data_IF_207027630050
#
_entry.id   IF_207027630050
#
_cell.length_a   1.000
_cell.length_b   1.000
_cell.length_c   1.000
_cell.angle_alpha   90.00
_cell.angle_beta   90.00
_cell.angle_gamma   90.00
#
_symmetry.space_group_name_H-M   'P 1'
#
loop_
_entity.id
_entity.type
_entity.pdbx_description
1 polymer ?
#
# COMPACT_ATOMS: atom_id res chain seq x y z
N UNK A 1 -13.21 11.44 -12.25
CA UNK A 1 -12.55 12.21 -11.26
C UNK A 1 -11.68 10.94 -10.31
N UNK A 2 -11.20 11.64 -9.43
CA UNK A 2 -10.73 10.65 -8.44
C UNK A 2 -10.63 11.67 -6.72
N UNK A 3 -10.97 10.50 -5.98
CA UNK A 3 -10.91 10.91 -4.64
C UNK A 3 -9.40 10.57 -3.75
N UNK A 4 -9.21 10.65 -2.66
CA UNK A 4 -7.91 10.79 -1.94
C UNK A 4 -8.35 10.73 -0.36
N UNK A 5 -7.09 9.74 0.28
CA UNK A 5 -7.57 9.22 1.83
C UNK A 5 -8.68 10.61 2.50
N UNK A 6 -9.89 9.67 2.87
CA UNK A 6 -11.07 10.49 3.83
C UNK A 6 -11.58 9.23 4.31
N UNK A 7 -12.55 9.08 5.09
CA UNK A 7 -13.48 8.27 6.00
C UNK A 7 -14.36 7.79 4.78
N UNK A 8 -14.51 6.03 5.35
CA UNK A 8 -15.54 5.46 4.31
C UNK A 8 -16.69 6.02 3.62
N UNK A 9 -17.38 6.56 5.16
CA UNK A 9 -18.81 7.24 5.34
C UNK A 9 -18.69 8.54 4.12
N UNK A 10 -17.47 9.63 4.23
CA UNK A 10 -17.29 10.67 3.73
C UNK A 10 -17.28 10.66 2.41
N UNK A 11 -16.70 8.93 1.77
CA UNK A 11 -16.67 8.82 0.58
C UNK A 11 -18.08 8.30 -0.09
N UNK A 12 -18.69 7.35 0.59
CA UNK A 12 -19.91 7.07 0.93
C UNK A 12 -21.33 8.08 0.49
N UNK A 13 -20.82 9.08 1.10
CA UNK A 13 -22.23 9.77 0.46
C UNK A 13 -21.37 11.29 -0.36
N UNK A 14 -20.31 11.24 -0.93
CA UNK A 14 -20.11 12.01 -1.73
C UNK A 14 -19.91 11.25 -3.38
N UNK A 15 -20.31 9.72 -3.41
CA UNK A 15 -20.68 8.91 -4.20
C UNK A 15 -22.17 8.53 -4.42
N UNK A 16 -22.91 8.80 -3.63
CA UNK A 16 -24.22 9.26 -3.94
C UNK A 16 -24.54 10.73 -3.89
N UNK A 17 -24.02 11.67 -3.72
CA UNK A 17 -24.54 13.18 -4.13
C UNK A 17 -23.86 13.19 -5.66
N UNK A 18 -22.87 12.57 -5.97
CA UNK A 18 -22.46 12.42 -7.42
C UNK A 18 -23.88 11.71 -8.39
N UNK A 19 -24.44 10.51 -8.27
CA UNK A 19 -25.19 9.92 -8.72
C UNK A 19 -26.77 10.80 -8.50
N UNK A 20 -27.08 11.53 -7.37
CA UNK A 20 -27.80 12.34 -7.42
C UNK A 20 -27.82 13.44 -8.51
N UNK A 21 -27.01 14.18 -8.62
CA UNK A 21 -26.88 15.37 -9.36
C UNK A 21 -26.44 14.81 -10.64
N UNK A 22 -26.08 13.57 -11.02
CA UNK A 22 -25.52 13.26 -12.80
C UNK A 22 -24.10 14.01 -12.71
N UNK A 23 -23.00 13.98 -11.63
CA UNK A 23 -22.18 14.48 -12.11
C UNK A 23 -21.02 13.42 -12.35
N UNK A 24 -20.07 14.09 -12.54
CA UNK A 24 -18.46 13.06 -13.17
C UNK A 24 -17.97 12.33 -12.47
N UNK A 25 -18.08 10.29 -12.68
CA UNK A 25 -17.80 9.47 -11.64
C UNK A 25 -16.54 9.93 -10.83
N UNK A 26 -16.39 9.58 -9.83
CA UNK A 26 -15.27 8.83 -9.03
C UNK A 26 -14.67 7.58 -9.17
N UNK A 27 -13.75 7.18 -10.05
CA UNK A 27 -13.03 6.17 -11.27
C UNK A 27 -12.05 5.87 -10.36
N UNK A 28 -11.39 6.56 -9.29
CA UNK A 28 -10.08 6.43 -8.35
C UNK A 28 -10.54 6.92 -7.21
N UNK A 29 -9.94 6.11 -5.91
CA UNK A 29 -9.16 6.07 -4.70
C UNK A 29 -8.10 5.82 -4.51
N UNK A 30 -7.55 7.17 -3.81
CA UNK A 30 -5.72 7.01 -3.39
C UNK A 30 -5.68 7.20 -2.14
N UNK A 31 -5.74 5.92 -1.76
CA UNK A 31 -5.31 5.61 -0.55
C UNK A 31 -3.68 5.11 -0.03
N UNK A 32 -3.86 5.67 1.43
CA UNK A 32 -2.27 5.03 2.16
C UNK A 32 -3.03 3.21 2.42
N UNK A 33 -1.97 2.55 1.38
CA UNK A 33 -2.20 1.12 2.01
C UNK A 33 -0.77 0.65 1.44
N UNK A 34 -0.04 -0.58 2.04
CA UNK A 34 1.34 -0.89 2.17
C UNK A 34 1.06 -2.27 2.84
N UNK A 35 1.92 -3.23 3.32
CA UNK A 35 1.91 -4.46 3.60
C UNK A 35 2.32 -4.27 4.98
N UNK A 36 2.78 -3.00 5.47
CA UNK A 36 2.50 -2.59 7.11
C UNK A 36 1.45 -2.06 7.26
N UNK A 37 0.52 -1.20 6.27
CA UNK A 37 -0.27 -0.50 6.61
C UNK A 37 -1.71 -0.76 6.03
N UNK A 38 -2.51 -1.20 6.51
CA UNK A 38 -3.75 -2.09 6.14
C UNK A 38 -5.37 -1.84 6.34
N UNK A 39 -4.97 -0.31 7.06
CA UNK A 39 -6.58 -0.22 7.65
C UNK A 39 -7.34 0.19 6.82
N UNK A 40 -7.20 0.58 5.42
CA UNK A 40 -8.00 0.65 4.34
C UNK A 40 -8.65 -0.67 4.06
N UNK A 41 -8.01 -1.91 4.26
CA UNK A 41 -8.78 -3.08 4.23
C UNK A 41 -10.64 -3.46 5.37
N UNK A 42 -10.44 -2.08 5.68
CA UNK A 42 -11.43 -2.44 6.80
C UNK A 42 -12.79 -1.72 6.51
N UNK A 43 -13.23 -0.89 5.73
CA UNK A 43 -14.63 -0.33 4.72
C UNK A 43 -13.85 0.50 3.70
N UNK A 44 -12.62 1.45 3.49
CA UNK A 44 -12.46 1.88 2.35
C UNK A 44 -12.21 0.82 0.73
N UNK A 45 -11.25 -0.04 0.86
CA UNK A 45 -11.23 -1.06 -0.20
C UNK A 45 -12.53 -1.84 -0.27
N UNK A 46 -13.28 -2.14 0.97
CA UNK A 46 -14.78 -3.06 -0.19
C UNK A 46 -15.42 -1.73 -0.09
N UNK A 47 -15.67 -0.73 0.05
CA UNK A 47 -16.41 -0.02 -0.46
C UNK A 47 -16.33 0.58 -2.36
N UNK A 48 -14.60 0.77 -1.91
CA UNK A 48 -14.34 1.05 -3.69
C UNK A 48 -14.68 -0.06 -4.74
N UNK A 49 -14.65 -1.58 -3.78
CA UNK A 49 -14.61 -2.51 -4.92
C UNK A 49 -16.31 -2.70 -5.00
N UNK A 50 -17.10 -2.65 -4.12
CA UNK A 50 -18.72 -2.33 -4.27
C UNK A 50 -18.98 -1.02 -5.34
N UNK A 51 -18.26 -0.19 -5.19
CA UNK A 51 -18.75 0.78 -6.17
C UNK A 51 -18.19 0.92 -7.45
N UNK A 52 -17.07 -0.01 -7.47
CA UNK A 52 -16.71 -0.11 -8.97
C UNK A 52 -15.40 1.31 -8.74
N UNK A 53 -15.11 1.46 -7.94
CA UNK A 53 -13.93 2.53 -7.62
C UNK A 53 -12.66 2.41 -8.07
N UNK A 54 -11.46 2.23 -8.65
CA UNK A 54 -10.50 1.20 -8.92
C UNK A 54 -9.30 2.24 -7.40
N UNK A 55 -8.38 1.24 -6.79
CA UNK A 55 -7.62 1.90 -5.74
C UNK A 55 -6.26 2.10 -6.11
N UNK A 56 -5.60 3.30 -6.27
CA UNK A 56 -4.33 3.67 -6.65
C UNK A 56 -3.25 4.60 -5.54
N UNK A 57 -2.83 2.49 -4.91
CA UNK A 57 -1.91 3.25 -3.30
C UNK A 57 -0.88 4.02 -3.64
N UNK A 58 -0.99 5.26 -2.63
CA UNK A 58 0.21 6.00 -2.15
C UNK A 58 1.06 5.17 -1.44
N UNK A 59 2.99 5.52 -1.21
CA UNK A 59 3.48 4.87 -0.35
C UNK A 59 3.42 3.49 -0.55
N UNK A 60 3.42 3.09 -1.38
CA UNK A 60 3.99 1.46 -1.80
C UNK A 60 4.57 0.75 -0.87
N UNK A 61 5.45 1.04 -0.77
CA UNK A 61 6.81 0.57 -0.35
C UNK A 61 7.32 1.33 1.26
N UNK A 62 6.22 1.87 1.53
CA UNK A 62 6.11 2.08 3.09
C UNK A 62 7.42 3.18 3.59
N UNK A 63 7.47 4.40 2.20
CA UNK A 63 8.59 5.18 2.03
C UNK A 63 9.88 4.50 2.39
N UNK A 64 10.19 3.17 1.72
CA UNK A 64 11.61 3.11 1.59
C UNK A 64 11.49 1.73 2.93
N UNK A 65 11.24 1.27 3.25
CA UNK A 65 10.98 0.27 5.02
C UNK A 65 10.76 -0.72 4.35
N UNK A 66 9.72 -0.97 3.39
CA UNK A 66 9.84 -2.65 2.63
C UNK A 66 11.19 -2.48 1.69
N UNK A 67 11.67 -2.18 1.58
CA UNK A 67 13.06 -1.90 0.35
C UNK A 67 14.14 -2.55 0.97
N UNK A 68 13.97 -2.73 2.08
CA UNK A 68 15.16 -3.21 2.77
C UNK A 68 15.19 -4.17 4.37
N UNK A 69 15.98 -4.57 4.63
CA UNK A 69 16.14 -5.17 5.86
C UNK A 69 15.25 -4.26 6.97
N UNK A 70 15.07 -4.50 7.57
CA UNK A 70 13.98 -3.33 8.88
C UNK A 70 15.37 -2.79 9.97
N UNK A 71 15.01 -1.65 9.99
CA UNK A 71 16.39 -0.90 10.81
C UNK A 71 17.39 -0.20 10.37
N UNK A 72 17.42 -0.94 8.54
CA UNK A 72 18.44 -0.09 7.99
C UNK A 72 17.83 1.10 7.45
N UNK A 73 19.17 2.30 8.07
CA UNK A 73 18.53 3.64 7.55
C UNK A 73 19.19 3.80 6.43
N UNK A 74 18.72 5.13 5.50
CA UNK A 74 18.98 6.38 5.07
C UNK A 74 19.03 7.41 5.19
N UNK A 75 19.90 8.80 4.50
CA UNK A 75 19.67 9.52 4.46
C UNK A 75 18.37 9.84 4.42
N UNK A 76 17.81 9.65 3.48
CA UNK A 76 15.95 9.92 2.93
C UNK A 76 15.24 9.22 4.11
N UNK A 77 15.09 8.16 4.85
CA UNK A 77 14.52 8.07 6.12
C UNK A 77 14.73 8.46 7.35
N UNK A 78 15.86 9.49 7.60
CA UNK A 78 16.04 9.96 8.22
C UNK A 78 15.46 11.32 8.37
N UNK A 79 15.45 12.25 7.11
CA UNK A 79 15.18 13.09 6.80
C UNK A 79 13.53 13.45 6.92
N UNK A 80 12.92 12.10 6.92
CA UNK A 80 11.78 11.87 6.30
C UNK A 80 10.48 12.38 7.70
N UNK A 81 10.20 13.31 8.07
CA UNK A 81 9.23 13.56 8.98
C UNK A 81 7.90 13.09 8.53
N UNK A 82 7.92 13.29 7.12
CA UNK A 82 6.21 12.72 7.33
C UNK A 82 6.33 10.73 7.46
N UNK A 83 7.52 10.05 7.22
CA UNK A 83 7.38 8.74 7.27
C UNK A 83 7.48 8.30 9.07
N UNK A 84 8.16 9.04 9.89
CA UNK A 84 8.16 8.95 11.27
C UNK A 84 6.78 9.60 11.49
N UNK A 85 5.52 9.87 11.29
CA UNK A 85 4.82 10.30 11.61
C UNK A 85 3.57 9.27 10.99
N UNK A 86 3.78 8.68 10.19
CA UNK A 86 3.11 7.40 9.47
C UNK A 86 3.19 5.77 10.25
N UNK A 87 5.15 6.09 10.68
CA UNK A 87 5.19 4.21 10.94
C UNK A 87 5.35 4.55 12.40
N UNK A 88 5.68 5.32 13.13
CA UNK A 88 6.42 5.44 14.50
C UNK A 88 5.64 4.53 15.97
N UNK A 89 4.53 3.80 15.29
CA UNK A 89 3.95 3.65 16.59
C UNK A 89 3.56 2.19 16.98
N UNK A 90 4.42 1.41 15.51
CA UNK A 90 4.14 -0.19 15.09
C UNK A 90 4.98 -0.84 15.32
N UNK A 91 6.42 -0.48 15.75
CA UNK A 91 7.75 -0.93 14.93
C UNK A 91 8.50 -2.05 15.25
N UNK A 92 7.71 -2.95 16.08
CA UNK A 92 8.28 -4.27 16.51
C UNK A 92 7.15 -5.10 15.68
N UNK A 93 5.97 -4.65 15.74
CA UNK A 93 4.84 -5.60 14.23
C UNK A 93 5.42 -5.33 12.89
N UNK A 94 5.53 -4.21 12.39
CA UNK A 94 6.23 -3.94 11.44
C UNK A 94 7.60 -4.86 10.74
N UNK A 95 8.33 -4.73 11.37
CA UNK A 95 9.50 -5.38 11.51
C UNK A 95 9.12 -6.84 11.62
N UNK A 96 8.67 -7.49 12.26
CA UNK A 96 8.13 -8.91 11.64
C UNK A 96 7.44 -9.72 10.15
N UNK A 97 7.08 -8.39 9.71
CA UNK A 97 5.92 -8.22 8.63
C UNK A 97 7.52 -8.14 7.49
N UNK A 98 8.37 -7.31 7.31
CA UNK A 98 9.79 -6.46 6.77
C UNK A 98 10.68 -7.35 6.95
N UNK A 99 10.38 -8.48 7.82
CA UNK A 99 11.50 -9.63 8.02
C UNK A 99 10.59 -11.01 6.72
N UNK A 100 8.86 -11.37 7.13
CA UNK A 100 9.14 -12.05 6.14
C UNK A 100 8.64 -11.41 4.54
N UNK A 101 8.76 -10.55 4.52
CA UNK A 101 8.79 -9.98 3.10
C UNK A 101 10.21 -10.48 3.12
N UNK A 102 11.20 -10.37 3.56
CA UNK A 102 12.44 -10.64 3.25
C UNK A 102 12.51 -12.20 3.17
N UNK A 103 12.22 -13.20 3.59
CA UNK A 103 12.22 -14.66 3.12
C UNK A 103 11.28 -15.16 2.04
N UNK A 104 10.37 -14.21 1.93
CA UNK A 104 10.21 -14.38 0.36
C UNK A 104 10.43 -13.69 -0.64
N UNK A 105 11.13 -12.61 -0.89
CA UNK A 105 11.97 -12.07 -1.45
C UNK A 105 13.11 -13.18 -2.31
N UNK A 106 13.37 -13.96 -1.25
CA UNK A 106 15.18 -14.93 -1.04
C UNK A 106 14.31 -16.35 -1.88
N UNK A 107 13.23 -16.27 -1.23
CA UNK A 107 12.56 -17.51 -2.03
C UNK A 107 12.35 -17.70 -3.23
N UNK A 108 11.58 -16.53 -3.72
CA UNK A 108 11.11 -16.01 -5.10
C UNK A 108 12.73 -15.68 -5.88
N UNK A 109 13.70 -15.43 -5.53
CA UNK A 109 14.44 -14.70 -6.40
C UNK A 109 14.31 -12.86 -6.55
N UNK A 110 13.01 -12.61 -6.19
CA UNK A 110 12.90 -11.13 -6.44
C UNK A 110 13.81 -10.14 -5.04
N UNK A 111 13.79 -8.90 -5.59
CA UNK A 111 13.73 -7.70 -4.45
C UNK A 111 12.34 -7.94 -3.81
N UNK A 112 12.89 -7.31 -2.72
CA UNK A 112 11.66 -6.95 -1.21
C UNK A 112 10.92 -5.90 -2.06
N UNK A 113 11.20 -4.63 -2.74
CA UNK A 113 10.33 -4.23 -3.37
C UNK A 113 9.18 -4.53 -4.32
N UNK A 114 9.93 -5.50 -5.13
CA UNK A 114 9.47 -6.46 -6.04
C UNK A 114 7.73 -7.12 -5.26
N UNK A 115 8.33 -7.53 -4.04
CA UNK A 115 7.69 -8.47 -3.50
C UNK A 115 6.71 -7.77 -3.05
N UNK A 116 6.86 -6.67 -2.70
CA UNK A 116 6.06 -6.00 -1.59
C UNK A 116 4.74 -5.32 -2.98
N UNK A 117 5.43 -4.74 -3.77
CA UNK A 117 4.38 -4.09 -5.01
C UNK A 117 3.65 -5.49 -5.40
N UNK A 118 4.37 -6.37 -5.86
CA UNK A 118 3.48 -8.15 -6.20
C UNK A 118 2.53 -8.25 -5.35
N UNK A 119 2.36 -8.23 -4.05
CA UNK A 119 1.90 -8.34 -2.56
C UNK A 119 0.71 -7.26 -2.76
N UNK A 120 0.56 -6.09 -3.08
CA UNK A 120 -0.25 -4.63 -3.15
C UNK A 120 -0.98 -5.36 -4.47
N UNK A 121 -0.35 -5.42 -5.74
CA UNK A 121 -1.18 -5.42 -7.04
C UNK A 121 -2.25 -7.02 -6.75
N UNK A 122 -1.87 -8.05 -6.30
CA UNK A 122 -2.47 -9.08 -6.02
C UNK A 122 -3.60 -8.99 -5.42
N UNK A 123 -3.88 -7.60 -4.54
CA UNK A 123 -5.15 -7.10 -3.66
C UNK A 123 -6.33 -7.28 -4.73
N UNK A 124 -7.76 -7.26 -4.40
CA UNK A 124 -9.00 -7.19 -5.36
C UNK A 124 -9.45 -5.31 -5.27
N UNK A 125 -9.18 -4.74 -6.32
CA UNK A 125 -9.73 -3.52 -7.11
C UNK A 125 -8.27 -2.50 -6.68
N UNK A 126 -7.16 -2.95 -6.11
CA UNK A 126 -6.07 -2.25 -6.26
C UNK A 126 -5.82 -2.16 -8.15
N UNK A 127 -5.71 -1.07 -8.86
CA UNK A 127 -5.47 -0.97 -10.02
C UNK A 127 -3.90 -0.55 -10.42
N UNK A 128 -3.23 0.31 -9.73
CA UNK A 128 -2.04 0.68 -9.65
C UNK A 128 -1.03 1.23 -8.40
N UNK A 129 -0.24 0.83 -7.75
CA UNK A 129 0.40 1.59 -6.88
C UNK A 129 1.20 3.20 -7.33
N UNK A 130 1.22 3.68 -6.71
CA UNK A 130 2.31 4.68 -6.95
C UNK A 130 3.36 4.88 -6.50
N UNK A 131 4.00 4.44 -7.46
CA UNK A 131 5.64 4.53 -7.25
C UNK A 131 6.87 5.80 -7.56
N UNK A 132 7.46 5.84 -6.74
CA UNK A 132 9.04 7.00 -7.15
C UNK A 132 9.86 6.09 -7.48
N UNK A 133 10.71 7.09 -8.31
CA UNK A 133 11.98 6.73 -8.61
C UNK A 133 13.00 7.63 -8.72
N UNK A 134 14.11 7.57 -8.76
CA UNK A 134 14.85 8.50 -8.95
C UNK A 134 16.13 8.56 -9.82
N UNK A 135 16.16 6.99 -10.45
CA UNK A 135 17.32 6.43 -11.24
C UNK A 135 16.40 5.38 -12.51
N UNK A 136 16.29 5.42 -13.32
CA UNK A 136 15.79 4.71 -14.57
C UNK A 136 15.67 3.11 -13.96
N UNK A 137 17.07 2.50 -13.72
CA UNK A 137 17.14 1.39 -13.36
C UNK A 137 16.45 0.92 -12.11
N UNK A 138 16.45 2.24 -11.17
CA UNK A 138 15.09 1.98 -10.20
C UNK A 138 13.81 1.42 -10.59
N UNK A 139 13.34 2.39 -11.71
CA UNK A 139 12.28 2.38 -12.35
C UNK A 139 11.67 1.13 -13.26
N UNK A 140 12.77 0.24 -13.60
CA UNK A 140 12.99 -0.88 -13.97
C UNK A 140 12.98 -1.96 -13.26
N UNK A 141 13.63 -1.93 -12.59
CA UNK A 141 13.78 -3.04 -11.05
C UNK A 141 12.30 -3.07 -10.50
N UNK A 142 11.36 -2.16 -10.79
CA UNK A 142 9.92 -1.66 -9.82
C UNK A 142 9.27 -2.45 -10.33
N UNK A 143 8.92 -2.39 -11.92
CA UNK A 143 8.30 -2.58 -13.21
C UNK A 143 8.35 -4.12 -13.21
N UNK A 144 9.19 -4.77 -13.04
CA UNK A 144 9.23 -6.22 -12.87
C UNK A 144 8.21 -6.91 -11.80
N UNK A 145 7.79 -5.86 -10.90
CA UNK A 145 6.45 -6.71 -9.78
C UNK A 145 5.37 -6.82 -10.55
N UNK A 146 5.25 -6.51 -11.74
CA UNK A 146 3.74 -6.67 -12.47
C UNK A 146 3.74 -8.83 -12.88
N UNK A 147 5.01 -8.51 -13.12
CA UNK A 147 4.81 -10.29 -13.99
C UNK A 147 5.46 -11.35 -12.89
N UNK A 148 5.48 -10.71 -11.41
CA UNK A 148 5.79 -11.82 -10.50
C UNK A 148 4.46 -12.11 -9.51
N UNK A 149 3.67 -13.43 -9.31
CA UNK A 149 2.93 -13.95 -8.97
C UNK A 149 3.27 -14.55 -7.49
N UNK A 150 2.67 -14.28 -7.13
CA UNK A 150 2.66 -15.09 -5.15
C UNK A 150 2.02 -15.69 -4.89
N UNK A 151 2.58 -17.19 -4.72
CA UNK A 151 1.25 -18.33 -3.61
C UNK A 151 0.91 -17.03 -2.66
N UNK A 152 -0.69 -18.25 -2.74
CA UNK A 152 -1.55 -17.52 -1.75
C UNK A 152 -0.99 -17.79 0.21
N UNK A 153 0.12 -18.81 -0.02
CA UNK A 153 0.81 -18.89 1.43
C UNK A 153 1.56 -18.25 1.31
N UNK A 154 2.45 -17.50 0.66
CA UNK A 154 3.63 -16.91 0.55
C UNK A 154 2.35 -15.15 0.76
N UNK A 155 1.37 -14.90 0.45
CA UNK A 155 0.85 -13.64 1.12
C UNK A 155 0.42 -14.05 2.54
N UNK A 156 -0.47 -15.41 2.94
CA UNK A 156 -0.51 -15.49 3.94
C UNK A 156 0.73 -15.34 5.17
N UNK A 157 1.65 -15.74 4.82
CA UNK A 157 2.22 -15.51 5.66
C UNK A 157 3.29 -14.42 6.05
N UNK A 158 3.10 -13.17 4.96
CA UNK A 158 3.44 -12.02 5.23
C UNK A 158 2.44 -11.38 6.21
N UNK A 159 0.98 -11.83 5.89
CA UNK A 159 0.41 -10.84 6.72
C UNK A 159 -0.29 -11.68 7.89
N UNK A 160 -0.15 -12.63 8.40
CA UNK A 160 -0.24 -13.07 9.37
C UNK A 160 0.32 -12.55 10.89
N UNK A 161 1.83 -11.24 10.47
CA UNK A 161 1.92 -10.98 11.85
C UNK A 161 1.23 -9.43 12.10
N UNK A 162 0.44 -9.20 10.57
CA UNK A 162 -0.17 -7.93 10.90
C UNK A 162 -0.83 -7.52 12.17
N UNK A 163 -0.84 -6.40 12.83
CA UNK A 163 -1.54 -5.71 13.45
C UNK A 163 -2.28 -4.22 13.55
N UNK A 164 -3.57 -3.95 13.78
CA UNK A 164 -4.25 -3.20 13.25
C UNK A 164 -3.78 -1.64 14.04
N UNK A 165 -3.45 -0.98 13.39
CA UNK A 165 -2.65 0.94 13.34
C UNK A 165 -3.53 1.58 13.70
N UNK A 166 -3.55 2.42 14.57
CA UNK A 166 -4.24 4.29 14.36
C UNK A 166 -4.52 4.32 13.10
N UNK A 167 -5.61 5.29 12.56
CA UNK A 167 -5.87 5.44 11.17
C UNK A 167 -4.37 6.89 11.30
N UNK A 168 -4.06 6.86 10.53
CA UNK A 168 -3.07 8.08 9.77
C UNK A 168 -3.57 8.46 8.44
N UNK A 169 -3.04 9.88 8.49
CA UNK A 169 -2.71 10.56 6.89
C UNK A 169 -3.93 11.33 6.79
N UNK A 170 -4.99 11.01 7.51
CA UNK A 170 -5.93 12.19 7.44
C UNK A 170 -6.91 12.25 8.87
N UNK A 171 -7.92 13.61 8.92
CA UNK A 171 -8.78 13.88 10.16
C UNK A 171 -10.13 13.89 9.98
#
# INVERSE_FOLDING_TARGET
IGASSMHAHQFAQALELQKQHGWAPFVTMQDHYNLIYREEEREMLPLCYKEGVAVIPWSPLARGRLTRPWGETTARIVSDEVGKKLYNESDENDAQIAERLGFIAEETGATRAQVALAWLLSKPGVAAPIIGASREEQLEELLQAVDLTLKPEQIAEMETPYKQHPVVGFK
#
